data_IF_073751896166
#
_entry.id   IF_073751896166
#
_cell.length_a   1.000
_cell.length_b   1.000
_cell.length_c   1.000
_cell.angle_alpha   90.00
_cell.angle_beta   90.00
_cell.angle_gamma   90.00
#
_symmetry.space_group_name_H-M   'P 1'
#
loop_
_entity.id
_entity.type
_entity.pdbx_description
1 polymer ?
#
# COMPACT_ATOMS: atom_id res chain seq x y z
N UNK A 1 -21.68 -6.08 -31.92
CA UNK A 1 -20.66 -7.44 -31.92
C UNK A 1 -19.75 -7.04 -31.55
N UNK A 2 -18.64 -6.31 -30.75
CA UNK A 2 -17.57 -5.88 -30.48
C UNK A 2 -16.53 -6.83 -29.65
N UNK A 3 -15.93 -8.35 -30.25
CA UNK A 3 -15.29 -9.14 -29.64
C UNK A 3 -14.17 -8.08 -28.78
N UNK A 4 -14.90 -8.12 -27.08
CA UNK A 4 -13.93 -7.80 -26.35
C UNK A 4 -12.91 -9.19 -25.95
N UNK A 5 -11.48 -9.38 -26.80
CA UNK A 5 -10.48 -10.05 -26.27
C UNK A 5 -10.56 -9.93 -24.22
N UNK A 6 -11.22 -10.71 -23.80
CA UNK A 6 -10.43 -10.63 -22.17
C UNK A 6 -9.32 -11.31 -22.50
N UNK A 7 -8.41 -10.71 -21.95
CA UNK A 7 -6.84 -11.25 -21.98
C UNK A 7 -6.61 -12.52 -21.12
N UNK A 8 -7.04 -13.33 -21.07
CA UNK A 8 -7.05 -14.54 -20.06
C UNK A 8 -6.11 -14.71 -19.26
N UNK A 9 -6.20 -14.42 -17.99
CA UNK A 9 -5.67 -14.31 -16.96
C UNK A 9 -5.26 -15.85 -16.69
N UNK A 10 -4.25 -16.24 -17.06
CA UNK A 10 -3.48 -17.60 -16.77
C UNK A 10 -3.79 -17.87 -15.29
N UNK A 11 -4.60 -18.33 -14.63
CA UNK A 11 -4.58 -18.62 -13.03
C UNK A 11 -2.69 -19.37 -13.09
N UNK A 12 -2.93 -18.53 -11.81
CA UNK A 12 -0.57 -18.80 -11.91
C UNK A 12 -0.72 -19.40 -10.41
N UNK A 13 0.03 -21.05 -10.31
CA UNK A 13 -0.06 -21.90 -10.11
C UNK A 13 0.37 -21.57 -8.36
N UNK A 14 1.36 -20.56 -8.27
CA UNK A 14 1.76 -20.07 -6.56
C UNK A 14 0.90 -18.54 -6.39
N UNK A 15 0.24 -18.10 -5.52
CA UNK A 15 0.35 -17.14 -4.80
C UNK A 15 0.92 -16.59 -3.80
N UNK A 16 1.98 -15.78 -3.63
CA UNK A 16 2.53 -15.27 -2.21
C UNK A 16 1.63 -14.40 -1.75
N UNK A 17 1.50 -14.01 -0.42
CA UNK A 17 0.85 -12.87 0.06
C UNK A 17 1.95 -12.69 1.23
N UNK A 18 2.72 -11.00 1.16
CA UNK A 18 3.32 -10.57 2.21
C UNK A 18 2.50 -9.44 2.38
N UNK A 19 2.53 -9.50 3.99
CA UNK A 19 2.06 -8.35 5.19
C UNK A 19 3.82 -7.93 5.23
N UNK A 20 3.78 -6.56 5.73
CA UNK A 20 4.53 -6.01 6.43
C UNK A 20 4.06 -5.03 7.53
N UNK A 21 4.25 -4.58 8.71
CA UNK A 21 3.72 -3.82 9.33
C UNK A 21 4.82 -2.35 9.41
N UNK A 22 4.16 -1.71 9.98
CA UNK A 22 4.82 -0.20 9.85
C UNK A 22 6.05 -0.21 11.34
N UNK A 23 6.68 0.48 11.37
CA UNK A 23 8.12 0.61 11.89
C UNK A 23 8.22 0.14 13.44
N UNK A 24 7.22 0.19 14.22
CA UNK A 24 6.92 -0.13 16.02
C UNK A 24 6.23 -1.07 15.76
N UNK A 25 5.14 -2.26 15.03
CA UNK A 25 4.14 -2.58 14.72
C UNK A 25 4.71 -4.45 15.13
N UNK A 26 4.59 -5.01 15.74
CA UNK A 26 4.41 -6.07 16.06
C UNK A 26 3.99 -6.57 14.90
N UNK A 27 4.01 -7.97 14.66
CA UNK A 27 2.83 -9.19 13.74
C UNK A 27 2.16 -9.87 14.73
N UNK A 28 2.86 -10.29 15.82
CA UNK A 28 2.01 -11.42 16.51
C UNK A 28 1.03 -10.87 17.47
N UNK A 29 0.81 -9.39 17.58
CA UNK A 29 -0.18 -8.73 17.78
C UNK A 29 -0.88 -8.07 17.26
N UNK A 30 -2.02 -8.28 16.70
CA UNK A 30 -3.20 -7.72 15.91
C UNK A 30 -3.77 -6.34 16.49
N UNK A 31 -2.73 -4.96 16.12
CA UNK A 31 -3.37 -3.87 16.49
C UNK A 31 -3.46 -3.16 15.45
N UNK A 32 -3.31 -3.13 14.24
CA UNK A 32 -3.27 -3.13 12.63
C UNK A 32 -4.13 -3.72 12.12
N UNK A 33 -4.60 -3.28 11.30
CA UNK A 33 -5.12 -4.10 9.80
C UNK A 33 -4.05 -4.98 9.17
N UNK A 34 -2.86 -4.58 9.01
CA UNK A 34 -1.94 -5.37 8.46
C UNK A 34 -1.81 -6.62 9.34
N UNK A 35 -2.04 -6.76 10.02
CA UNK A 35 -1.34 -7.88 11.24
C UNK A 35 -2.71 -8.55 11.38
N UNK A 36 -3.94 -7.83 10.78
CA UNK A 36 -5.34 -8.79 10.76
C UNK A 36 -5.72 -9.24 9.52
N UNK A 37 -5.33 -8.56 8.21
CA UNK A 37 -5.08 -9.78 7.08
C UNK A 37 -3.81 -10.54 7.41
N UNK A 38 -3.03 -10.30 7.57
CA UNK A 38 -1.92 -11.36 7.85
C UNK A 38 -2.72 -12.66 8.78
N UNK A 39 -3.23 -12.87 9.51
CA UNK A 39 -3.99 -13.66 10.26
C UNK A 39 -5.30 -13.96 9.48
N UNK A 40 -6.03 -13.19 9.07
CA UNK A 40 -7.15 -13.87 7.96
C UNK A 40 -6.61 -14.39 6.45
N UNK A 41 -5.56 -14.13 6.38
CA UNK A 41 -5.17 -14.61 4.67
C UNK A 41 -4.90 -16.42 5.39
N UNK A 42 -5.40 -16.99 4.89
CA UNK A 42 -5.70 -18.71 4.16
C UNK A 42 -4.37 -19.36 3.59
N UNK A 43 -3.27 -19.12 3.65
CA UNK A 43 -2.11 -19.31 3.56
C UNK A 43 -1.39 -19.88 4.48
N UNK A 44 -0.54 -20.68 3.85
CA UNK A 44 0.74 -21.43 4.58
C UNK A 44 1.82 -20.52 4.76
N UNK A 45 1.71 -20.87 6.04
CA UNK A 45 2.60 -19.81 6.30
C UNK A 45 4.60 -20.66 6.01
N UNK A 46 5.42 -19.08 5.59
CA UNK A 46 6.61 -19.66 4.94
C UNK A 46 7.82 -19.67 6.31
N UNK A 47 8.74 -20.00 6.69
CA UNK A 47 9.67 -19.60 7.38
C UNK A 47 10.49 -18.76 6.88
N UNK A 48 11.10 -18.13 7.78
CA UNK A 48 12.42 -16.92 6.90
C UNK A 48 13.51 -17.16 6.62
N UNK A 49 14.01 -18.84 6.72
CA UNK A 49 14.89 -19.65 6.17
C UNK A 49 14.82 -20.60 5.33
N UNK A 50 14.64 -19.94 3.94
CA UNK A 50 14.13 -20.75 2.35
C UNK A 50 14.84 -21.89 2.42
N UNK A 51 15.86 -22.07 2.84
CA UNK A 51 16.73 -23.27 2.25
C UNK A 51 15.44 -24.62 3.36
N UNK A 52 15.53 -24.54 4.19
CA UNK A 52 14.65 -25.59 4.86
C UNK A 52 13.86 -25.89 4.71
N UNK A 53 12.70 -25.01 3.77
CA UNK A 53 10.75 -24.82 3.63
C UNK A 53 10.69 -25.95 2.83
N UNK A 54 11.55 -26.24 1.46
CA UNK A 54 11.42 -26.92 0.23
C UNK A 54 12.13 -28.45 0.46
N UNK A 55 12.40 -29.83 0.78
CA UNK A 55 13.17 -30.85 0.88
C UNK A 55 12.59 -31.33 -0.95
N UNK A 56 12.06 -30.98 -1.31
CA UNK A 56 11.46 -31.15 -2.91
C UNK A 56 10.92 -30.01 -3.42
N UNK A 57 10.51 -30.47 -4.76
CA UNK A 57 10.19 -29.31 -5.86
C UNK A 57 8.56 -28.65 -4.98
N UNK A 58 8.70 -27.37 -4.77
CA UNK A 58 7.77 -26.41 -3.87
C UNK A 58 6.16 -26.93 -4.34
N UNK A 59 5.09 -27.61 -3.87
CA UNK A 59 3.76 -27.77 -4.26
C UNK A 59 3.32 -25.84 -5.05
N UNK A 60 2.45 -26.10 -5.90
CA UNK A 60 1.43 -25.49 -6.37
C UNK A 60 0.21 -24.99 -5.00
N UNK A 61 0.45 -23.57 -4.73
CA UNK A 61 -0.51 -23.63 -3.74
C UNK A 61 -0.58 -21.56 -3.23
N UNK A 62 -0.96 -21.18 -2.15
CA UNK A 62 -0.91 -19.89 -1.51
C UNK A 62 -0.26 -19.55 -0.48
N UNK A 63 0.94 -19.40 -0.52
CA UNK A 63 1.69 -19.01 0.72
C UNK A 63 1.59 -17.60 1.28
N UNK A 64 2.23 -17.26 2.95
CA UNK A 64 2.39 -16.24 3.22
C UNK A 64 3.21 -15.79 4.03
N UNK A 65 4.01 -15.19 3.63
CA UNK A 65 5.05 -14.04 4.64
C UNK A 65 4.59 -13.23 5.48
N UNK A 66 4.99 -13.02 7.19
CA UNK A 66 4.46 -11.39 7.32
C UNK A 66 5.62 -11.13 8.27
N UNK A 67 5.92 -10.19 8.01
CA UNK A 67 7.26 -8.99 8.97
C UNK A 67 6.86 -7.77 9.61
N UNK A 68 7.44 -7.96 10.76
CA UNK A 68 7.02 -6.91 11.73
C UNK A 68 7.67 -6.00 11.15
N UNK A 69 7.01 -4.48 12.26
CA UNK A 69 7.83 -3.35 11.76
C UNK A 69 9.50 -3.15 11.91
N UNK A 70 10.35 -2.81 11.01
CA UNK A 70 12.10 -2.78 11.37
C UNK A 70 12.69 -2.13 13.47
N UNK A 71 11.51 -1.47 13.50
CA UNK A 71 11.45 -1.05 14.85
C UNK A 71 11.53 -1.83 15.92
N UNK A 72 10.54 -2.94 15.32
CA UNK A 72 10.67 -4.27 16.31
C UNK A 72 11.76 -5.39 15.95
N UNK A 73 11.69 -5.68 15.15
CA UNK A 73 12.75 -6.33 15.04
C UNK A 73 14.46 -5.70 14.95
N UNK A 74 14.61 -4.45 14.85
CA UNK A 74 15.67 -3.94 14.62
C UNK A 74 16.35 -2.85 15.76
N UNK A 75 15.39 -2.65 16.66
CA UNK A 75 15.52 -1.88 17.60
C UNK A 75 15.64 -0.34 16.87
N UNK A 76 16.77 0.66 17.61
CA UNK A 76 16.58 2.16 17.32
C UNK A 76 17.49 1.95 15.90
N UNK A 77 18.00 1.18 15.51
CA UNK A 77 18.51 1.09 14.22
C UNK A 77 17.54 0.77 13.41
N UNK A 78 16.63 -0.41 13.17
CA UNK A 78 15.23 -0.40 12.64
C UNK A 78 14.37 1.35 12.60
N UNK A 79 14.30 1.93 13.61
CA UNK A 79 13.79 2.94 14.23
C UNK A 79 13.91 4.42 13.16
N UNK A 80 15.42 4.25 13.67
CA UNK A 80 15.91 5.54 12.68
C UNK A 80 16.48 5.85 11.53
N UNK A 81 16.96 4.50 10.72
CA UNK A 81 17.57 4.28 9.25
C UNK A 81 16.19 3.14 8.49
N UNK A 82 15.30 2.52 9.23
CA UNK A 82 14.71 1.91 8.22
C UNK A 82 16.08 0.25 8.25
N UNK A 83 16.70 -0.11 9.06
CA UNK A 83 17.45 -0.90 8.90
C UNK A 83 16.60 -2.28 9.11
N UNK A 84 16.58 -3.19 8.38
CA UNK A 84 16.02 -4.68 8.07
C UNK A 84 15.12 -5.02 7.29
N UNK A 85 14.44 -3.96 6.41
CA UNK A 85 14.12 -3.78 5.01
C UNK A 85 13.87 -4.52 3.92
N UNK A 86 15.12 -4.40 3.62
CA UNK A 86 16.32 -4.61 2.91
C UNK A 86 16.31 -6.58 2.61
N UNK A 87 16.58 -7.13 4.28
CA UNK A 87 16.92 -8.17 4.63
C UNK A 87 15.31 -8.69 4.72
N UNK A 88 14.41 -8.43 4.56
CA UNK A 88 13.29 -8.87 5.15
C UNK A 88 12.65 -8.92 3.59
N UNK A 89 13.09 -8.34 2.09
CA UNK A 89 13.02 -8.41 0.92
C UNK A 89 13.57 -9.31 0.54
N UNK A 90 14.86 -9.41 0.94
CA UNK A 90 16.23 -10.56 0.19
C UNK A 90 15.02 -12.11 0.72
N UNK A 91 14.71 -12.30 2.12
CA UNK A 91 14.05 -13.45 1.83
C UNK A 91 12.86 -13.40 0.81
N UNK A 92 11.92 -12.70 0.72
CA UNK A 92 11.13 -12.89 -0.05
C UNK A 92 11.49 -13.14 -1.83
N UNK A 93 12.59 -12.55 -2.05
CA UNK A 93 13.10 -12.34 -2.98
C UNK A 93 14.27 -14.01 -3.63
N UNK A 94 14.31 -14.68 -2.33
CA UNK A 94 14.76 -16.27 -2.18
C UNK A 94 13.91 -16.77 -2.57
N UNK A 95 12.34 -16.61 -1.84
CA UNK A 95 11.51 -17.59 -2.36
C UNK A 95 11.01 -17.81 -3.92
N UNK A 96 10.86 -16.32 -4.50
CA UNK A 96 10.76 -15.67 -5.89
C UNK A 96 11.79 -16.62 -6.93
N UNK A 97 13.35 -16.70 -6.03
CA UNK A 97 14.24 -17.68 -6.89
C UNK A 97 13.88 -19.21 -6.92
N UNK A 98 13.60 -19.77 -5.53
CA UNK A 98 12.98 -20.96 -5.71
C UNK A 98 12.56 -21.42 -6.63
N UNK A 99 10.93 -20.76 -6.59
CA UNK A 99 9.54 -20.98 -7.45
C UNK A 99 10.26 -20.92 -8.97
N UNK A 100 11.28 -19.74 -9.14
CA UNK A 100 11.55 -19.80 -11.15
C UNK A 100 12.35 -20.84 -10.97
N UNK A 101 13.22 -20.99 -9.75
CA UNK A 101 14.14 -22.45 -10.27
C UNK A 101 12.96 -24.05 -10.70
N UNK A 102 12.05 -23.45 -9.94
CA UNK A 102 11.33 -24.82 -10.30
C UNK A 102 10.02 -24.72 -11.42
N UNK A 103 10.05 -23.29 -12.22
CA UNK A 103 9.54 -23.05 -12.91
C UNK A 103 8.20 -23.39 -13.11
N UNK A 104 7.65 -22.84 -11.67
CA UNK A 104 6.25 -22.07 -10.96
C UNK A 104 5.90 -20.48 -11.18
N UNK A 105 4.98 -19.82 -11.94
CA UNK A 105 4.72 -18.89 -11.85
C UNK A 105 4.35 -18.34 -10.69
N UNK A 106 4.38 -17.03 -10.20
CA UNK A 106 4.35 -16.64 -9.05
C UNK A 106 3.55 -15.10 -9.19
N UNK A 107 2.25 -14.76 -8.36
CA UNK A 107 1.52 -14.33 -7.81
C UNK A 107 1.99 -13.54 -6.49
N UNK A 108 2.73 -12.45 -6.54
CA UNK A 108 3.25 -11.45 -5.27
C UNK A 108 2.30 -10.67 -4.74
N UNK A 109 1.62 -11.05 -3.90
CA UNK A 109 0.70 -10.02 -3.71
C UNK A 109 1.64 -8.95 -2.14
N UNK A 110 1.60 -8.13 -2.34
CA UNK A 110 2.34 -7.23 -1.24
C UNK A 110 1.34 -6.34 -0.43
N UNK A 111 1.40 -6.15 0.75
CA UNK A 111 0.80 -5.12 1.80
C UNK A 111 1.31 -4.85 2.33
N UNK A 112 1.73 -3.54 2.80
CA UNK A 112 2.43 -2.63 3.65
C UNK A 112 1.83 -1.34 4.13
N UNK A 113 2.40 -0.89 5.10
CA UNK A 113 1.99 0.04 6.26
C UNK A 113 3.55 1.10 6.00
N UNK A 114 3.63 1.94 6.02
CA UNK A 114 4.59 3.23 6.67
C UNK A 114 6.01 3.13 5.73
N UNK A 115 7.04 2.16 6.64
CA UNK A 115 8.10 2.17 6.06
C UNK A 115 7.87 0.61 5.36
N UNK A 116 6.83 -0.18 6.16
CA UNK A 116 6.53 -1.98 5.21
C UNK A 116 6.13 -1.00 4.06
N UNK A 117 5.49 0.05 3.78
CA UNK A 117 5.57 0.70 2.00
C UNK A 117 6.31 0.60 1.30
N UNK A 118 7.43 1.32 2.21
CA UNK A 118 8.77 1.28 1.83
C UNK A 118 9.36 -0.20 1.00
N UNK A 119 9.29 -0.92 2.13
CA UNK A 119 10.04 -2.16 1.57
C UNK A 119 8.98 -2.98 0.85
N UNK A 120 7.87 -2.76 0.00
CA UNK A 120 7.09 -2.98 -1.05
C UNK A 120 7.76 -2.39 -2.22
N UNK A 121 8.50 -1.03 -2.19
CA UNK A 121 9.24 -0.49 -3.20
C UNK A 121 10.60 -0.78 -3.15
N UNK A 122 11.12 -1.51 -2.53
CA UNK A 122 12.70 -2.12 -2.23
C UNK A 122 12.25 -3.57 -2.90
N UNK A 123 11.20 -4.22 -2.76
CA UNK A 123 10.56 -5.60 -3.09
C UNK A 123 10.62 -5.27 -4.40
N UNK A 124 9.57 -4.67 -5.38
CA UNK A 124 9.51 -4.67 -6.34
C UNK A 124 10.88 -4.30 -7.59
N UNK A 125 11.76 -3.06 -6.91
CA UNK A 125 12.94 -3.78 -7.75
C UNK A 125 14.00 -4.29 -7.36
N UNK A 126 13.95 -5.13 -6.28
CA UNK A 126 14.67 -6.60 -6.24
C UNK A 126 14.30 -7.26 -6.84
N UNK A 127 13.07 -7.60 -6.90
CA UNK A 127 12.28 -8.55 -7.65
C UNK A 127 11.55 -8.27 -8.97
N UNK A 128 12.66 -7.24 -9.61
CA UNK A 128 12.22 -7.29 -11.83
C UNK A 128 12.45 -8.34 -12.11
N UNK A 129 11.63 -9.36 -12.13
CA UNK A 129 11.97 -10.31 -12.89
C UNK A 129 11.16 -10.89 -14.40
N UNK A 130 11.34 -11.53 -15.01
CA UNK A 130 10.25 -11.78 -16.30
C UNK A 130 8.85 -11.95 -16.07
N UNK A 131 7.88 -11.02 -16.50
CA UNK A 131 6.33 -11.03 -15.82
C UNK A 131 5.26 -12.47 -16.24
N UNK A 132 6.74 -13.14 -17.21
CA UNK A 132 5.96 -14.31 -17.45
C UNK A 132 5.82 -15.78 -15.71
N UNK A 133 7.38 -15.26 -15.12
CA UNK A 133 7.63 -15.91 -14.21
C UNK A 133 6.97 -15.30 -12.75
N UNK A 134 6.48 -13.93 -12.64
CA UNK A 134 6.59 -12.85 -10.94
C UNK A 134 5.94 -11.74 -11.79
N UNK A 135 4.74 -11.68 -10.67
CA UNK A 135 3.78 -10.69 -11.09
C UNK A 135 3.49 -9.63 -9.82
N UNK A 136 3.88 -8.93 -9.68
CA UNK A 136 3.81 -8.07 -8.46
C UNK A 136 2.70 -7.10 -8.28
N UNK A 137 1.82 -7.33 -8.08
CA UNK A 137 0.73 -6.24 -7.27
C UNK A 137 1.23 -5.89 -5.64
N UNK A 138 1.01 -4.58 -5.91
CA UNK A 138 1.73 -3.42 -4.55
C UNK A 138 0.33 -3.22 -3.94
N UNK A 139 -0.10 -2.83 -2.82
CA UNK A 139 -1.10 -2.15 -1.93
C UNK A 139 -0.17 -1.34 -0.73
N UNK A 140 0.24 -0.38 -1.00
CA UNK A 140 0.73 0.74 -0.41
C UNK A 140 0.20 1.84 0.42
N UNK A 141 0.17 1.60 1.95
CA UNK A 141 -0.41 2.34 2.81
C UNK A 141 0.85 3.20 3.49
N UNK A 142 0.41 4.71 2.79
CA UNK A 142 1.05 5.57 3.59
C UNK A 142 2.74 5.59 3.77
N UNK A 143 3.10 5.22 2.47
CA UNK A 143 5.07 4.42 2.17
C UNK A 143 5.27 5.89 3.07
N UNK A 144 5.91 5.74 4.17
CA UNK A 144 7.14 7.00 4.56
C UNK A 144 8.36 6.19 4.43
N UNK A 145 9.27 6.43 4.20
CA UNK A 145 10.72 6.70 4.18
C UNK A 145 11.85 6.83 5.60
N UNK A 146 11.00 7.65 6.25
CA UNK A 146 11.74 8.22 7.44
C UNK A 146 12.67 9.49 7.46
N UNK A 147 12.46 10.12 6.45
CA UNK A 147 13.24 11.35 6.12
C UNK A 147 12.91 12.50 6.13
N UNK A 148 12.95 13.57 6.64
CA UNK A 148 12.76 14.88 6.49
C UNK A 148 12.45 15.57 4.77
N UNK A 149 11.55 15.86 4.15
CA UNK A 149 11.27 16.13 2.81
C UNK A 149 12.77 17.06 2.46
N UNK A 150 12.97 17.88 3.18
CA UNK A 150 14.27 18.70 2.96
C UNK A 150 15.81 17.98 2.58
N UNK A 151 15.87 16.51 3.30
CA UNK A 151 16.57 15.71 3.34
C UNK A 151 16.93 15.37 1.77
N UNK A 152 16.06 14.32 1.36
CA UNK A 152 15.63 13.97 -0.07
C UNK A 152 15.97 14.93 -0.99
N UNK A 153 15.97 16.60 -0.73
CA UNK A 153 16.44 17.51 -1.93
C UNK A 153 17.89 17.35 -2.00
N UNK A 154 18.89 17.32 -1.10
CA UNK A 154 20.20 17.08 -0.90
C UNK A 154 20.62 16.21 -1.16
N UNK A 155 20.13 15.00 -1.47
CA UNK A 155 20.60 13.44 -1.21
C UNK A 155 21.22 13.61 -2.67
N UNK A 156 22.20 13.97 -2.80
CA UNK A 156 22.97 14.05 -4.08
C UNK A 156 23.46 12.75 -4.69
N UNK A 157 23.60 11.50 -4.32
CA UNK A 157 23.98 10.46 -4.24
C UNK A 157 23.05 9.53 -4.33
N UNK A 158 21.80 9.71 -3.61
CA UNK A 158 20.21 8.70 -3.52
C UNK A 158 20.47 7.88 -2.77
N UNK A 159 21.31 8.17 -1.54
CA UNK A 159 21.51 7.08 -0.44
C UNK A 159 20.56 6.75 0.51
N UNK A 160 19.47 8.09 0.53
CA UNK A 160 18.51 8.10 1.41
C UNK A 160 17.49 7.45 1.01
N UNK A 161 16.47 6.61 1.85
CA UNK A 161 15.42 5.61 1.77
C UNK A 161 14.46 6.36 0.74
N UNK A 162 14.37 7.58 0.95
CA UNK A 162 13.28 8.78 0.30
C UNK A 162 13.52 8.20 -1.30
N UNK A 163 15.10 8.48 -1.51
CA UNK A 163 15.54 8.78 -3.22
C UNK A 163 15.41 7.29 -3.45
N UNK A 164 15.82 6.05 -2.57
CA UNK A 164 16.27 5.10 -3.44
C UNK A 164 14.86 4.47 -3.55
N UNK A 165 14.15 4.52 -2.70
CA UNK A 165 12.85 4.03 -3.28
C UNK A 165 11.31 4.90 -4.34
N UNK A 166 11.85 5.60 -4.89
CA UNK A 166 11.14 7.15 -5.29
C UNK A 166 10.70 6.44 -6.58
N UNK A 167 12.05 5.79 -7.27
CA UNK A 167 11.29 5.55 -8.64
C UNK A 167 11.66 4.09 -8.68
N UNK A 168 10.39 3.70 -9.20
CA UNK A 168 10.10 1.85 -9.61
C UNK A 168 9.80 2.34 -11.15
N UNK A 169 10.15 3.21 -11.94
CA UNK A 169 9.45 3.11 -13.23
C UNK A 169 10.13 2.28 -14.20
N UNK A 170 10.97 1.39 -13.62
CA UNK A 170 11.90 0.51 -14.56
C UNK A 170 11.50 -0.89 -14.26
N UNK A 171 10.51 -0.59 -13.43
CA UNK A 171 10.22 -2.81 -12.70
C UNK A 171 8.82 -2.77 -13.70
N UNK A 172 9.09 -3.87 -14.34
CA UNK A 172 8.45 -4.19 -15.47
C UNK A 172 7.68 -5.27 -15.35
N UNK A 173 7.24 -6.08 -14.15
CA UNK A 173 6.65 -7.06 -13.77
C UNK A 173 5.27 -6.57 -12.73
N UNK A 174 5.51 -5.17 -12.51
CA UNK A 174 4.13 -4.99 -11.94
C UNK A 174 3.06 -4.99 -12.32
N UNK A 175 1.79 -5.65 -11.60
CA UNK A 175 0.55 -5.74 -12.21
C UNK A 175 -0.32 -5.14 -11.34
N UNK A 176 -1.26 -5.16 -10.95
CA UNK A 176 -2.37 -4.25 -9.40
C UNK A 176 -1.25 -3.25 -8.34
N UNK A 177 -1.43 -1.84 -8.57
CA UNK A 177 -0.78 -1.28 -7.88
C UNK A 177 -1.88 0.02 -7.31
N UNK A 178 -1.79 0.19 -5.95
CA UNK A 178 -2.47 0.94 -4.82
C UNK A 178 -2.08 1.15 -3.90
N UNK A 179 -2.37 2.50 -4.01
CA UNK A 179 -1.07 3.35 -2.95
C UNK A 179 -2.41 4.11 -2.29
N UNK A 180 -2.73 4.36 -0.69
CA UNK A 180 -3.54 4.85 -0.29
C UNK A 180 -3.04 6.02 0.76
N UNK A 181 -3.60 7.52 1.09
CA UNK A 181 -2.53 8.26 1.83
C UNK A 181 -3.84 9.19 2.70
N UNK A 182 -3.44 9.08 4.19
CA UNK A 182 -4.33 9.49 4.82
C UNK A 182 -4.03 11.05 5.43
N UNK A 183 -4.93 11.54 4.83
CA UNK A 183 -5.05 13.43 4.82
C UNK A 183 -4.24 13.77 6.24
N UNK A 184 -4.95 13.58 7.18
CA UNK A 184 -3.87 13.87 8.27
C UNK A 184 -2.85 13.89 8.48
N UNK A 185 -2.42 15.43 8.92
CA UNK A 185 -0.76 15.25 9.23
C UNK A 185 -0.70 15.09 10.20
N UNK A 186 0.60 14.54 10.71
CA UNK A 186 1.62 14.17 11.43
C UNK A 186 2.24 15.07 12.15
N UNK A 187 3.03 15.80 13.72
CA UNK A 187 3.67 16.27 13.76
C UNK A 187 5.06 16.45 12.68
N UNK A 188 5.29 17.58 12.25
CA UNK A 188 6.39 17.74 10.71
C UNK A 188 7.76 16.84 11.47
N UNK A 189 7.97 17.40 12.72
CA UNK A 189 8.94 16.62 13.74
C UNK A 189 9.01 15.08 13.66
N UNK A 190 8.22 14.56 13.19
CA UNK A 190 7.90 12.92 13.20
C UNK A 190 8.56 12.21 11.78
N UNK A 191 9.27 13.02 11.14
CA UNK A 191 9.11 12.41 9.54
C UNK A 191 8.78 11.47 8.90
N UNK A 192 7.23 12.02 9.12
CA UNK A 192 6.18 11.23 8.83
C UNK A 192 5.80 11.28 6.69
N UNK A 193 6.08 12.31 6.51
CA UNK A 193 6.06 12.72 5.29
C UNK A 193 5.81 11.44 3.94
N UNK A 194 5.00 11.09 3.31
CA UNK A 194 4.96 10.20 2.71
C UNK A 194 5.68 10.21 1.29
N UNK A 195 6.05 9.26 0.80
CA UNK A 195 6.19 9.17 -0.57
C UNK A 195 5.04 8.85 -2.17
N UNK A 196 5.26 9.60 -2.96
CA UNK A 196 5.20 9.38 -3.56
C UNK A 196 5.58 8.71 -5.18
N UNK A 197 5.48 7.39 -5.23
CA UNK A 197 6.46 7.01 -5.91
C UNK A 197 6.31 7.27 -7.77
N UNK A 198 7.33 7.09 -8.37
CA UNK A 198 7.07 7.01 -9.60
C UNK A 198 6.99 5.65 -10.19
N UNK A 199 6.44 5.32 -10.72
CA UNK A 199 5.88 3.83 -11.60
C UNK A 199 5.52 3.89 -12.72
N UNK A 200 6.15 2.37 -13.56
CA UNK A 200 6.18 2.32 -15.03
C UNK A 200 5.23 3.07 -15.82
N UNK A 201 5.31 4.08 -16.90
CA UNK A 201 4.18 4.16 -18.35
C UNK A 201 3.60 3.70 -18.45
N UNK A 202 1.58 3.86 -18.39
CA UNK A 202 0.81 2.68 -18.78
C UNK A 202 0.59 1.93 -17.75
N UNK A 203 1.20 1.77 -17.13
CA UNK A 203 0.95 1.04 -15.48
C UNK A 203 -0.34 1.46 -14.99
N UNK A 204 -1.24 0.60 -14.78
CA UNK A 204 -2.64 1.21 -13.85
C UNK A 204 -2.58 1.21 -12.88
N UNK A 205 -2.20 2.84 -11.93
CA UNK A 205 -2.15 2.60 -11.06
C UNK A 205 -3.07 3.20 -9.97
N UNK A 206 -4.23 2.89 -8.86
CA UNK A 206 -5.08 3.24 -8.22
C UNK A 206 -4.46 4.08 -6.94
N UNK A 207 -4.45 5.46 -7.43
CA UNK A 207 -4.05 6.53 -6.18
C UNK A 207 -4.90 6.97 -5.44
N UNK A 208 -5.11 6.90 -4.72
CA UNK A 208 -6.16 8.00 -3.33
C UNK A 208 -5.84 8.50 -2.09
N UNK A 209 -6.77 9.77 -1.79
CA UNK A 209 -6.54 10.22 -0.64
C UNK A 209 -7.54 9.75 0.18
N UNK A 210 -7.57 9.62 1.15
CA UNK A 210 -8.59 8.49 2.34
C UNK A 210 -8.49 9.12 3.96
N UNK A 211 -9.48 9.13 4.59
CA UNK A 211 -9.37 9.39 6.00
C UNK A 211 -7.98 8.84 6.85
N UNK A 212 -8.25 9.83 8.07
CA UNK A 212 -7.48 9.30 9.33
C UNK A 212 -6.15 10.24 8.86
N UNK A 213 -5.06 9.17 10.17
CA UNK A 213 -3.95 10.16 9.92
C UNK A 213 -3.15 8.28 10.01
N UNK A 214 -2.23 8.40 9.28
CA UNK A 214 -0.92 7.75 9.08
C UNK A 214 -1.20 5.79 9.76
N UNK A 215 -0.65 5.75 10.72
CA UNK A 215 -1.62 4.38 11.14
C UNK A 215 -2.76 4.39 11.84
N UNK A 216 -3.32 5.59 12.12
CA UNK A 216 -4.62 5.54 13.05
C UNK A 216 -5.82 5.49 12.03
N UNK A 217 -5.21 5.42 10.67
CA UNK A 217 -6.24 5.08 9.92
C UNK A 217 -7.09 3.35 9.53
N UNK A 218 -5.42 2.61 10.32
CA UNK A 218 -5.77 0.89 10.37
C UNK A 218 -5.78 0.58 11.80
N UNK A 219 -6.20 1.32 12.71
CA UNK A 219 -6.57 0.69 14.12
C UNK A 219 -7.21 -0.63 13.80
N UNK A 220 -8.03 -1.15 14.65
CA UNK A 220 -9.18 -1.82 15.23
C UNK A 220 -10.12 -1.23 15.47
N UNK A 221 -11.10 -0.47 14.64
CA UNK A 221 -12.15 0.40 15.71
C UNK A 221 -12.88 1.10 14.33
N UNK A 222 -14.60 0.60 14.63
CA UNK A 222 -15.15 0.68 13.30
C UNK A 222 -15.73 2.12 13.17
N UNK A 223 -14.92 2.76 12.45
CA UNK A 223 -14.96 3.96 11.89
C UNK A 223 -15.20 4.63 10.42
N UNK A 224 -15.03 5.53 10.11
CA UNK A 224 -15.18 6.17 8.43
C UNK A 224 -13.72 6.00 8.06
N UNK A 225 -12.62 6.01 8.52
CA UNK A 225 -11.15 6.12 8.18
C UNK A 225 -11.06 4.68 8.04
N UNK A 226 -11.06 3.54 8.92
CA UNK A 226 -10.81 2.32 9.81
C UNK A 226 -11.63 1.29 8.40
N UNK A 227 -13.19 1.59 8.62
CA UNK A 227 -13.79 0.71 7.49
C UNK A 227 -13.50 0.85 5.88
N UNK A 228 -13.48 2.11 5.87
CA UNK A 228 -12.71 2.69 4.23
C UNK A 228 -11.24 2.00 3.82
N UNK A 229 -10.53 2.03 4.69
CA UNK A 229 -9.36 1.18 4.88
C UNK A 229 -9.29 -0.28 4.65
N UNK A 230 -10.13 -0.99 5.24
CA UNK A 230 -10.06 -1.86 5.47
C UNK A 230 -11.17 -2.77 4.24
N UNK A 231 -11.95 -1.81 3.28
CA UNK A 231 -12.60 -2.64 2.24
C UNK A 231 -11.40 -2.39 0.88
N UNK A 232 -10.52 -1.43 1.12
CA UNK A 232 -9.47 -1.38 0.18
C UNK A 232 -8.82 -2.49 0.29
N UNK A 233 -7.97 -2.78 1.24
CA UNK A 233 -6.79 -4.19 1.54
C UNK A 233 -7.84 -5.01 0.98
N UNK A 234 -9.15 -5.52 1.71
CA UNK A 234 -10.09 -6.47 1.19
C UNK A 234 -10.28 -6.48 -0.14
N UNK A 235 -10.30 -5.77 -0.66
CA UNK A 235 -10.83 -6.10 -1.95
C UNK A 235 -9.43 -5.97 -2.98
N UNK A 236 -8.63 -5.42 -2.58
CA UNK A 236 -6.87 -5.49 -3.46
C UNK A 236 -6.85 -7.05 -3.17
N UNK A 237 -6.18 -7.53 -1.84
CA UNK A 237 -6.26 -9.00 -1.67
C UNK A 237 -6.81 -9.93 -2.49
N UNK A 238 -8.18 -10.08 -2.20
CA UNK A 238 -9.32 -10.90 -3.08
C UNK A 238 -9.48 -10.68 -4.35
N UNK A 239 -9.27 -9.82 -5.39
CA UNK A 239 -8.90 -8.91 -5.84
C UNK A 239 -7.93 -9.62 -7.19
N UNK A 240 -6.63 -9.61 -6.33
CA UNK A 240 -5.42 -9.90 -6.36
C UNK A 240 -5.07 -11.63 -6.27
N UNK A 241 -6.19 -12.30 -5.78
CA UNK A 241 -6.25 -14.01 -5.55
C UNK A 241 -5.73 -14.54 -4.50
N UNK A 242 -5.51 -13.48 -3.32
CA UNK A 242 -5.28 -14.08 -2.06
C UNK A 242 -6.17 -14.57 -1.39
N UNK A 243 -6.51 -15.75 -0.52
CA UNK A 243 -7.50 -16.29 -0.01
C UNK A 243 -8.05 -15.58 1.76
N UNK A 244 -9.10 -15.05 1.70
CA UNK A 244 -9.32 -14.88 3.25
C UNK A 244 -10.35 -15.75 4.18
N UNK A 245 -10.05 -15.94 5.32
CA UNK A 245 -10.95 -16.38 6.16
C UNK A 245 -11.69 -15.04 6.76
N UNK A 246 -12.92 -15.43 7.24
CA UNK A 246 -14.00 -14.82 8.15
C UNK A 246 -13.74 -14.42 9.62
N UNK A 247 -13.39 -13.66 10.52
CA UNK A 247 -13.07 -13.82 11.42
C UNK A 247 -14.33 -13.39 12.61
N UNK A 248 -14.53 -12.86 13.46
CA UNK A 248 -15.30 -11.86 14.52
C UNK A 248 -15.05 -10.81 14.54
N UNK A 249 -13.64 -10.47 14.57
CA UNK A 249 -12.95 -9.41 14.88
C UNK A 249 -12.90 -8.26 13.65
N UNK A 250 -12.62 -9.09 11.93
CA UNK A 250 -12.89 -8.34 10.65
C UNK A 250 -14.38 -8.29 10.53
N UNK A 251 -15.52 -8.42 11.20
CA UNK A 251 -16.86 -8.17 11.10
C UNK A 251 -17.40 -6.94 11.84
N UNK A 252 -16.70 -6.07 12.63
CA UNK A 252 -17.04 -4.67 12.86
C UNK A 252 -16.28 -3.53 11.97
N UNK A 253 -15.13 -3.91 11.17
CA UNK A 253 -14.35 -3.86 10.05
C UNK A 253 -15.43 -3.37 8.55
N UNK A 254 -15.83 -4.72 8.67
CA UNK A 254 -16.54 -5.26 7.08
C UNK A 254 -18.21 -4.72 7.13
N UNK A 255 -18.13 -3.76 6.98
CA UNK A 255 -19.40 -3.55 6.92
C UNK A 255 -19.85 -3.23 5.43
N UNK A 256 -21.25 -3.17 5.39
CA UNK A 256 -21.69 -3.26 4.01
C UNK A 256 -21.48 -2.07 3.15
N UNK A 257 -21.99 -1.93 2.13
CA UNK A 257 -21.62 -0.82 0.87
C UNK A 257 -22.58 0.21 1.58
N UNK A 258 -23.93 0.21 1.83
CA UNK A 258 -24.43 1.03 1.94
C UNK A 258 -24.11 1.55 3.09
N UNK A 259 -23.84 0.64 4.22
CA UNK A 259 -23.09 1.46 5.64
C UNK A 259 -21.67 2.13 5.63
N UNK A 260 -20.87 1.67 5.00
CA UNK A 260 -19.90 2.73 4.02
C UNK A 260 -20.29 3.94 3.73
N UNK A 261 -21.23 3.68 2.62
CA UNK A 261 -21.65 5.23 1.98
C UNK A 261 -22.16 5.86 2.72
N UNK A 262 -23.15 5.38 3.71
CA UNK A 262 -23.84 6.43 4.65
C UNK A 262 -22.48 7.05 5.79
N UNK A 263 -21.55 6.21 6.37
CA UNK A 263 -20.49 6.49 7.11
C UNK A 263 -19.59 7.75 6.15
N UNK A 264 -19.29 7.70 4.57
CA UNK A 264 -18.83 8.43 3.78
C UNK A 264 -19.06 10.12 3.78
N UNK A 265 -20.87 9.52 3.71
CA UNK A 265 -21.45 10.86 3.31
C UNK A 265 -21.56 11.87 4.83
N UNK A 266 -21.55 11.16 6.02
CA UNK A 266 -21.27 11.84 7.31
C UNK A 266 -20.11 13.15 7.61
N UNK A 267 -18.97 12.19 6.99
CA UNK A 267 -18.12 12.62 6.93
C UNK A 267 -17.78 14.12 6.04
N UNK A 268 -18.05 13.44 4.67
CA UNK A 268 -18.29 14.69 3.43
C UNK A 268 -19.03 16.23 4.13
N UNK A 269 -19.83 15.99 5.05
CA UNK A 269 -20.41 16.88 5.41
C UNK A 269 -19.49 18.02 6.58
N UNK A 270 -18.16 17.46 7.00
CA UNK A 270 -17.22 18.18 7.92
C UNK A 270 -16.69 19.09 7.54
N UNK A 271 -16.61 20.30 7.47
CA UNK A 271 -15.63 21.65 7.17
C UNK A 271 -14.29 21.02 7.99
N UNK A 272 -13.35 20.25 8.08
CA UNK A 272 -12.06 20.36 8.46
C UNK A 272 -10.69 20.15 7.42
N UNK A 273 -10.40 21.37 6.78
CA UNK A 273 -9.31 21.53 5.71
C UNK A 273 -7.79 20.98 6.54
N UNK A 274 -7.16 19.89 5.65
CA UNK A 274 -6.11 19.57 5.99
C UNK A 274 -5.01 19.79 4.44
N UNK A 275 -3.61 19.99 4.99
CA UNK A 275 -2.47 19.50 4.23
C UNK A 275 -1.73 19.20 4.33
N UNK A 276 -1.53 17.97 3.69
CA UNK A 276 -0.21 17.33 4.06
C UNK A 276 1.23 16.87 2.76
N UNK A 277 2.28 17.60 2.72
CA UNK A 277 3.15 17.33 2.14
C UNK A 277 3.99 16.27 2.07
N UNK A 278 4.22 15.97 0.91
CA UNK A 278 5.12 14.62 0.36
C UNK A 278 6.22 14.34 0.35
N UNK A 279 7.19 13.55 0.02
CA UNK A 279 8.33 13.41 -0.84
C UNK A 279 7.57 12.87 -2.99
N UNK A 280 7.56 14.31 -3.00
CA UNK A 280 7.00 14.07 -4.80
C UNK A 280 7.77 14.82 -5.68
N UNK A 281 8.00 14.09 -7.02
CA UNK A 281 8.51 14.98 -8.01
C UNK A 281 8.18 16.16 -8.45
N UNK A 282 6.63 16.00 -8.24
CA UNK A 282 6.20 17.09 -8.52
C UNK A 282 5.49 17.92 -7.59
N UNK A 283 6.16 17.98 -6.47
CA UNK A 283 5.85 18.96 -5.31
C UNK A 283 4.10 18.46 -4.87
N UNK A 284 3.78 17.28 -5.52
CA UNK A 284 2.19 17.06 -5.12
C UNK A 284 1.68 16.97 -3.12
N UNK A 285 0.86 17.96 -3.44
CA UNK A 285 0.35 17.70 -1.67
C UNK A 285 -1.13 17.00 -1.53
N UNK A 286 -0.54 16.38 -0.36
CA UNK A 286 -1.94 15.44 -0.22
C UNK A 286 -3.51 16.82 0.49
N UNK A 287 -4.55 16.61 0.50
CA UNK A 287 -5.42 17.68 0.81
C UNK A 287 -6.88 17.50 1.24
N UNK A 288 -7.62 17.85 2.02
CA UNK A 288 -8.61 17.69 2.26
C UNK A 288 -9.17 19.16 2.33
N UNK A 289 -10.01 19.51 1.39
CA UNK A 289 -10.91 20.83 0.51
C UNK A 289 -12.08 20.83 2.28
N UNK A 290 -12.66 22.02 1.84
CA UNK A 290 -13.64 22.37 2.61
C UNK A 290 -14.64 21.81 2.34
N UNK A 291 -15.03 21.24 0.78
CA UNK A 291 -15.90 20.79 -0.13
C UNK A 291 -15.70 20.10 -1.14
N UNK A 292 -16.44 19.18 -1.39
CA UNK A 292 -16.62 18.00 -2.28
C UNK A 292 -17.58 17.50 -2.77
N UNK A 293 -17.90 17.16 -4.21
CA UNK A 293 -18.99 16.27 -4.72
C UNK A 293 -19.35 15.26 -3.93
N UNK A 294 -17.69 14.16 -4.00
CA UNK A 294 -17.50 12.87 -3.35
C UNK A 294 -16.36 13.46 -2.38
N UNK A 295 -15.80 12.44 -1.65
CA UNK A 295 -14.85 12.05 -0.36
C UNK A 295 -14.44 12.12 -0.86
N UNK A 296 -13.79 10.92 -1.83
CA UNK A 296 -12.72 10.35 -2.79
C UNK A 296 -13.27 9.57 -3.54
N UNK A 297 -12.26 8.88 -4.62
CA UNK A 297 -13.20 8.05 -5.74
C UNK A 297 -13.57 6.91 -5.83
N UNK A 298 -13.08 6.28 -4.41
CA UNK A 298 -14.10 5.12 -3.62
C UNK A 298 -15.50 5.69 -3.74
N UNK A 299 -15.58 6.76 -2.78
CA UNK A 299 -17.26 7.31 -2.53
C UNK A 299 -17.84 7.82 -3.76
N UNK A 300 -17.55 8.36 -4.39
CA UNK A 300 -17.73 8.37 -6.04
C UNK A 300 -18.33 6.74 -6.34
N UNK A 301 -17.35 5.85 -6.44
CA UNK A 301 -18.03 4.41 -7.17
C UNK A 301 -19.28 3.84 -6.36
N UNK A 302 -19.07 3.84 -5.27
CA UNK A 302 -20.49 3.40 -4.40
C UNK A 302 -21.56 4.33 -3.77
N UNK A 303 -21.34 5.43 -4.34
CA UNK A 303 -22.66 6.48 -4.37
C UNK A 303 -23.38 6.03 -6.24
N UNK A 304 -22.52 5.45 -6.42
CA UNK A 304 -23.29 5.25 -8.02
C UNK A 304 -23.21 6.64 -9.07
N UNK A 305 -22.09 7.62 -8.47
CA UNK A 305 -21.69 8.92 -9.14
C UNK A 305 -23.13 10.06 -8.50
N UNK A 306 -23.75 9.58 -7.95
CA UNK A 306 -24.73 10.88 -7.79
C UNK A 306 -23.96 11.82 -6.82
N UNK A 307 -24.17 13.36 -7.43
CA UNK A 307 -23.24 14.12 -6.21
C UNK A 307 -23.88 14.68 -5.20
N UNK A 308 -23.55 14.62 -4.02
CA UNK A 308 -23.97 15.04 -2.50
C UNK A 308 -24.12 16.30 -2.74
N UNK A 309 -23.33 17.08 -3.16
CA UNK A 309 -22.84 18.56 -3.42
C UNK A 309 -22.40 18.95 -4.91
N UNK A 310 -24.21 19.20 -5.41
CA UNK A 310 -23.36 19.15 -6.61
C UNK A 310 -22.80 20.95 -7.15
N UNK A 311 -22.86 21.87 -6.00
CA UNK A 311 -22.68 22.93 -6.11
C UNK A 311 -20.92 22.90 -5.53
N UNK A 312 -20.48 22.05 -5.11
CA UNK A 312 -19.12 22.11 -4.92
C UNK A 312 -18.01 22.53 -6.11
N UNK A 313 -16.72 23.15 -5.55
CA UNK A 313 -15.76 23.18 -6.65
C UNK A 313 -14.95 22.40 -6.61
N UNK A 314 -14.60 21.36 -6.18
CA UNK A 314 -14.01 20.25 -5.96
C UNK A 314 -14.69 18.96 -6.12
N UNK A 315 -14.49 17.95 -7.46
CA UNK A 315 -14.97 16.64 -7.38
C UNK A 315 -14.54 16.23 -6.23
N UNK A 316 -13.76 15.78 -5.84
CA UNK A 316 -13.40 14.82 -4.64
C UNK A 316 -12.92 16.17 -3.67
N UNK A 317 -13.18 15.75 -2.36
CA UNK A 317 -13.03 16.25 -1.03
C UNK A 317 -11.33 16.08 -0.45
N UNK A 318 -11.16 14.41 -0.93
CA UNK A 318 -10.08 14.16 -0.46
C UNK A 318 -8.94 14.15 -1.80
N UNK A 319 -8.35 14.68 -2.34
CA UNK A 319 -7.29 15.05 -3.24
C UNK A 319 -6.00 15.39 -3.38
N UNK A 320 -5.45 15.31 -4.36
CA UNK A 320 -3.62 15.32 -4.91
C UNK A 320 -3.96 17.05 -5.19
N UNK A 321 -3.03 18.21 -4.91
CA UNK A 321 -2.84 19.23 -5.26
C UNK A 321 -1.45 19.46 -5.66
N UNK A 322 -1.23 19.71 -7.27
CA UNK A 322 0.09 20.45 -7.72
C UNK A 322 0.39 21.42 -6.79
N UNK A 323 1.65 21.64 -6.10
CA UNK A 323 2.45 22.70 -5.50
C UNK A 323 2.33 23.82 -6.46
N UNK A 324 2.21 25.58 -6.69
CA UNK A 324 2.30 26.03 -7.47
C UNK A 324 3.85 26.71 -7.38
N UNK A 325 4.26 26.49 -6.43
CA UNK A 325 5.53 26.47 -5.85
C UNK A 325 6.65 25.90 -6.48
N UNK A 326 5.97 24.70 -6.99
CA UNK A 326 7.07 23.74 -7.42
C UNK A 326 8.11 23.91 -8.84
N UNK A 327 7.38 24.75 -9.92
CA UNK A 327 8.10 25.66 -10.83
C UNK A 327 9.50 26.63 -11.04
N UNK A 328 9.38 26.49 -9.69
CA UNK A 328 10.90 27.83 -9.14
C UNK A 328 12.26 27.03 -8.80
N UNK A 329 11.70 25.55 -8.91
CA UNK A 329 12.77 24.84 -7.97
C UNK A 329 13.22 23.38 -8.57
N UNK A 330 12.55 23.25 -9.34
CA UNK A 330 12.81 21.62 -10.09
C UNK A 330 13.58 21.85 -11.23
N UNK A 331 13.99 23.13 -12.19
CA UNK A 331 14.98 23.31 -13.33
C UNK A 331 16.03 22.89 -13.17
#
# INVERSE_FOLDING_TARGET
MMDGQTSGSRSRDVVLSVFMEGTANPMDEVTTQIALFARLCDAKELPFEPEASFSRAPPSGHFKLCFEGCGVSHGVRGTLFAHGLQEQCRVVRQYLDIFREARIPVQLNFVGLSRGGIGGLYLAQSADLDPREVVINLLLFDPVPGNFIWMARVDYLGVMNASSSMDVSHVRNLGRVVVLYPHQPLPSIAVHAPLLPIFPEGLKVERDVILGCHQGALWLRARSDTCLAFVYIRDFLLDCGTRLTTDRTSRSLDVSVDSLCSLLNEELGKDEPTSRSGHAPGGEVIMRYARGKFLNRYHEKISQGVPTHPDAEHTYMLDFERSSWSSLFWS
#
